data_IF_032250452828
#
_entry.id   IF_032250452828
#
_cell.length_a   1.000
_cell.length_b   1.000
_cell.length_c   1.000
_cell.angle_alpha   90.00
_cell.angle_beta   90.00
_cell.angle_gamma   90.00
#
_symmetry.space_group_name_H-M   'P 1'
#
loop_
_entity.id
_entity.type
_entity.pdbx_description
1 polymer ?
#
# COMPACT_ATOMS: atom_id res chain seq x y z
N UNK A 1 -27.09 -64.34 52.46
CA UNK A 1 -26.28 -63.84 52.33
C UNK A 1 -26.30 -62.32 51.83
N UNK A 2 -26.06 -61.73 52.94
CA UNK A 2 -26.13 -60.09 52.47
C UNK A 2 -24.93 -59.51 52.06
N UNK A 3 -25.49 -59.05 50.55
CA UNK A 3 -24.08 -58.62 49.48
C UNK A 3 -23.97 -57.41 50.20
N UNK A 4 -22.23 -57.40 50.29
CA UNK A 4 -21.61 -56.35 51.19
C UNK A 4 -21.61 -54.78 50.19
N UNK A 5 -22.62 -54.48 49.21
CA UNK A 5 -23.19 -53.27 48.58
C UNK A 5 -22.61 -52.32 48.77
N UNK A 6 -22.43 -51.93 50.61
CA UNK A 6 -22.08 -50.49 51.64
C UNK A 6 -20.41 -50.46 51.05
N UNK A 7 -19.93 -51.55 51.04
CA UNK A 7 -18.15 -51.59 50.73
C UNK A 7 -18.09 -50.92 49.30
N UNK A 8 -18.62 -51.16 48.71
CA UNK A 8 -18.29 -51.13 46.86
C UNK A 8 -18.76 -49.65 46.83
N UNK A 9 -19.84 -49.32 47.13
CA UNK A 9 -20.12 -48.07 47.06
C UNK A 9 -19.06 -46.44 47.70
N UNK A 10 -18.73 -47.03 48.52
CA UNK A 10 -17.16 -46.42 49.17
C UNK A 10 -16.32 -46.28 48.34
N UNK A 11 -16.20 -46.82 47.52
CA UNK A 11 -15.07 -47.15 46.89
C UNK A 11 -14.95 -46.22 45.38
N UNK A 12 -16.01 -45.81 44.95
CA UNK A 12 -16.43 -45.53 43.33
C UNK A 12 -15.98 -43.89 43.48
N UNK A 13 -15.96 -42.94 44.09
CA UNK A 13 -15.40 -41.91 44.53
C UNK A 13 -14.11 -41.60 44.16
N UNK A 14 -13.16 -42.66 44.82
CA UNK A 14 -11.78 -43.03 44.63
C UNK A 14 -11.52 -43.49 43.28
N UNK A 15 -12.52 -44.37 42.59
CA UNK A 15 -11.85 -45.12 41.17
C UNK A 15 -11.98 -43.90 40.52
N UNK A 16 -13.52 -43.05 40.59
CA UNK A 16 -13.17 -41.52 39.50
C UNK A 16 -12.47 -40.99 39.59
N UNK A 17 -11.93 -41.03 40.92
CA UNK A 17 -10.84 -39.63 40.97
C UNK A 17 -9.32 -40.30 40.42
N UNK A 18 -9.57 -41.52 40.59
CA UNK A 18 -7.99 -42.41 40.32
C UNK A 18 -7.84 -42.18 38.32
N UNK A 19 -9.41 -42.45 37.88
CA UNK A 19 -9.52 -42.45 36.61
C UNK A 19 -9.37 -41.24 36.01
N UNK A 20 -10.01 -40.32 36.42
CA UNK A 20 -9.55 -38.78 36.14
C UNK A 20 -8.32 -38.40 36.00
N UNK A 21 -7.80 -38.34 37.33
CA UNK A 21 -6.14 -38.12 37.31
C UNK A 21 -5.31 -38.94 35.93
N UNK A 22 -5.59 -40.12 35.88
CA UNK A 22 -4.81 -40.85 34.75
C UNK A 22 -5.29 -40.42 33.63
N UNK A 23 -6.61 -39.77 33.26
CA UNK A 23 -6.55 -39.03 32.02
C UNK A 23 -5.93 -38.04 31.80
N UNK A 24 -5.96 -37.07 33.24
CA UNK A 24 -5.46 -35.87 33.14
C UNK A 24 -3.93 -36.09 32.37
N UNK A 25 -3.37 -37.18 33.11
CA UNK A 25 -1.86 -37.27 33.16
C UNK A 25 -1.50 -37.64 32.25
N UNK A 26 -1.83 -38.51 31.38
CA UNK A 26 -2.53 -39.18 29.90
C UNK A 26 -2.47 -37.75 29.25
N UNK A 27 -3.60 -37.22 29.27
CA UNK A 27 -3.41 -35.82 28.15
C UNK A 27 -1.99 -34.50 28.44
N UNK A 28 -1.51 -34.40 29.75
CA UNK A 28 -0.70 -33.20 30.12
C UNK A 28 0.86 -34.13 29.41
N UNK A 29 0.66 -35.20 29.11
CA UNK A 29 2.09 -35.97 28.59
C UNK A 29 1.88 -36.31 26.61
N UNK A 30 0.22 -36.48 26.48
CA UNK A 30 0.59 -35.84 25.17
C UNK A 30 0.71 -34.41 24.68
N UNK A 31 1.85 -34.21 24.00
CA UNK A 31 2.56 -33.31 23.06
C UNK A 31 1.75 -33.39 21.61
N UNK A 32 0.95 -32.55 21.66
CA UNK A 32 0.20 -32.70 20.28
C UNK A 32 1.06 -31.66 19.43
N UNK A 33 2.32 -31.08 19.80
CA UNK A 33 2.92 -30.32 19.22
C UNK A 33 3.94 -31.27 18.37
N UNK A 34 4.44 -33.01 19.16
CA UNK A 34 5.64 -33.50 18.46
C UNK A 34 4.89 -34.04 17.27
N UNK A 35 3.67 -34.14 16.63
CA UNK A 35 2.64 -34.56 15.90
C UNK A 35 3.18 -33.29 14.56
N UNK A 36 3.46 -32.49 15.05
CA UNK A 36 3.27 -31.10 14.00
C UNK A 36 4.74 -31.07 13.42
N UNK A 37 4.96 -31.65 12.03
CA UNK A 37 6.41 -31.45 11.55
C UNK A 37 6.17 -29.70 11.23
N UNK A 38 7.68 -28.86 11.48
CA UNK A 38 7.62 -27.71 10.62
C UNK A 38 7.46 -27.74 9.27
N UNK A 39 6.60 -27.47 8.29
CA UNK A 39 6.55 -27.17 7.13
C UNK A 39 7.58 -26.13 7.04
N UNK A 40 9.03 -26.33 6.89
CA UNK A 40 10.09 -25.10 6.35
C UNK A 40 9.59 -24.99 4.88
N UNK A 41 9.55 -23.26 4.76
CA UNK A 41 9.06 -23.08 3.36
C UNK A 41 10.02 -23.82 1.82
N UNK A 42 9.39 -24.09 0.97
CA UNK A 42 10.25 -24.62 -0.16
C UNK A 42 10.72 -26.42 0.19
N UNK A 43 10.07 -26.88 1.43
CA UNK A 43 10.56 -28.21 1.57
C UNK A 43 8.92 -29.42 1.14
N UNK A 44 8.24 -28.71 0.78
CA UNK A 44 6.95 -29.42 0.01
C UNK A 44 6.95 -30.30 -0.85
N UNK A 45 8.51 -30.79 -0.86
CA UNK A 45 8.07 -31.52 -2.39
C UNK A 45 7.51 -31.06 -3.41
N UNK A 46 7.72 -30.20 -3.55
CA UNK A 46 6.93 -29.46 -4.94
C UNK A 46 8.10 -29.65 -5.76
N UNK A 47 7.90 -29.87 -7.13
CA UNK A 47 9.06 -30.27 -7.96
C UNK A 47 9.50 -28.57 -8.20
N UNK A 48 11.28 -28.33 -8.38
CA UNK A 48 11.31 -27.13 -8.14
C UNK A 48 10.68 -26.37 -9.19
N UNK A 49 9.66 -25.19 -9.66
CA UNK A 49 9.12 -25.18 -10.48
C UNK A 49 9.79 -24.54 -11.55
N UNK A 50 10.15 -25.65 -12.39
CA UNK A 50 11.00 -25.44 -13.70
C UNK A 50 10.95 -23.95 -13.96
N UNK A 51 11.96 -23.12 -14.12
CA UNK A 51 12.25 -21.64 -13.43
C UNK A 51 11.41 -21.18 -14.32
N UNK A 52 10.17 -20.41 -13.49
CA UNK A 52 8.86 -19.69 -14.72
C UNK A 52 10.06 -18.47 -14.43
N UNK A 53 10.75 -18.62 -16.10
CA UNK A 53 11.00 -17.54 -16.90
C UNK A 53 10.13 -16.06 -15.99
N UNK A 54 11.02 -15.33 -15.27
CA UNK A 54 10.34 -14.41 -14.88
C UNK A 54 10.00 -13.57 -15.53
N UNK A 55 8.51 -13.85 -16.04
CA UNK A 55 7.63 -13.17 -16.92
C UNK A 55 8.12 -12.15 -17.14
N UNK A 56 8.75 -11.16 -18.23
CA UNK A 56 8.86 -9.96 -18.26
C UNK A 56 7.57 -9.02 -18.13
N UNK A 57 7.67 -8.20 -16.73
CA UNK A 57 6.24 -7.45 -16.83
C UNK A 57 6.32 -6.27 -17.76
N UNK A 58 5.77 -5.83 -18.73
CA UNK A 58 5.78 -4.74 -19.24
C UNK A 58 4.83 -4.01 -18.50
N UNK A 59 5.27 -2.72 -17.91
CA UNK A 59 4.21 -1.65 -17.25
C UNK A 59 3.02 -1.34 -18.32
N UNK A 60 1.89 -0.91 -18.09
CA UNK A 60 1.60 -0.50 -18.56
C UNK A 60 1.30 -0.60 -20.10
N UNK A 61 1.02 -2.00 -20.46
CA UNK A 61 1.51 -2.72 -21.99
C UNK A 61 -0.10 -2.58 -22.42
N UNK A 62 -1.53 -2.70 -21.90
CA UNK A 62 -2.11 -2.79 -22.65
C UNK A 62 -3.34 -1.61 -22.05
N UNK A 63 -4.26 -1.09 -23.10
CA UNK A 63 -4.67 0.16 -22.71
C UNK A 63 -6.38 -0.04 -23.12
N UNK A 64 -7.29 0.28 -23.00
CA UNK A 64 -8.71 0.17 -23.26
C UNK A 64 -8.97 1.50 -23.54
N UNK A 65 -10.06 2.19 -24.22
CA UNK A 65 -10.85 3.93 -24.31
C UNK A 65 -11.95 3.19 -23.91
N UNK A 66 -12.79 3.49 -23.15
CA UNK A 66 -14.34 3.16 -23.48
C UNK A 66 -14.82 4.65 -23.45
N UNK A 67 -14.45 5.89 -22.94
CA UNK A 67 -15.78 6.75 -23.31
C UNK A 67 -14.78 8.34 -23.20
N UNK A 68 -15.23 9.63 -22.91
CA UNK A 68 -14.89 10.47 -22.80
C UNK A 68 -15.55 11.01 -21.27
N UNK A 69 -15.53 12.51 -21.02
CA UNK A 69 -16.23 12.80 -19.77
C UNK A 69 -15.78 14.51 -20.16
N UNK A 70 -16.81 15.60 -20.42
CA UNK A 70 -16.50 16.79 -19.76
C UNK A 70 -15.48 17.24 -18.59
N UNK A 71 -14.71 18.56 -18.63
CA UNK A 71 -14.04 18.65 -17.31
C UNK A 71 -15.67 19.42 -16.43
N UNK A 72 -15.43 18.90 -15.27
CA UNK A 72 -16.09 19.75 -14.26
C UNK A 72 -15.21 19.77 -13.32
N UNK A 73 -15.06 21.57 -13.22
CA UNK A 73 -14.37 22.48 -12.74
C UNK A 73 -15.01 22.29 -10.63
N UNK A 74 -13.78 22.60 -10.11
CA UNK A 74 -13.76 22.75 -8.59
C UNK A 74 -13.64 21.87 -7.62
N UNK A 75 -13.87 20.07 -8.14
CA UNK A 75 -13.55 19.23 -7.17
C UNK A 75 -12.34 18.57 -7.27
N UNK A 76 -11.50 19.14 -6.30
CA UNK A 76 -10.22 18.11 -7.00
C UNK A 76 -9.70 18.07 -5.11
N UNK A 77 -9.40 16.39 -5.12
CA UNK A 77 -8.56 15.46 -4.39
C UNK A 77 -7.77 14.78 -5.33
N UNK A 78 -6.49 15.17 -5.54
CA UNK A 78 -5.39 15.03 -5.86
C UNK A 78 -4.68 14.12 -6.31
N UNK A 79 -4.56 13.36 -4.93
CA UNK A 79 -3.41 12.64 -4.01
C UNK A 79 -4.01 12.13 -2.82
N UNK A 80 -3.15 11.28 -1.97
CA UNK A 80 -3.26 10.96 -0.71
C UNK A 80 -3.29 12.03 -0.08
N UNK A 81 -4.14 12.35 0.87
CA UNK A 81 -4.62 13.28 1.80
C UNK A 81 -5.26 14.65 1.28
N UNK A 82 -5.48 14.16 0.06
CA UNK A 82 -5.87 15.36 -0.98
C UNK A 82 -4.96 16.82 -1.33
N UNK A 83 -5.15 17.91 -1.19
CA UNK A 83 -4.46 18.96 -2.10
C UNK A 83 -3.54 19.43 -1.21
N UNK A 84 -3.79 19.24 0.22
CA UNK A 84 -2.75 20.17 1.33
C UNK A 84 -2.04 19.13 1.89
N UNK A 85 -2.33 18.03 1.81
CA UNK A 85 -1.87 16.64 2.14
C UNK A 85 -2.22 16.69 3.86
N UNK A 86 -2.71 17.05 3.92
CA UNK A 86 -3.71 17.76 5.64
C UNK A 86 -5.30 16.26 5.84
N UNK A 87 -5.38 15.91 4.97
CA UNK A 87 -6.64 15.67 5.12
C UNK A 87 -8.18 16.66 5.12
N UNK A 88 -7.58 17.49 4.82
CA UNK A 88 -9.53 18.87 5.38
C UNK A 88 -9.03 19.11 3.78
N UNK A 89 -10.58 19.37 3.73
CA UNK A 89 -11.47 19.53 2.42
C UNK A 89 -10.94 21.11 2.19
N UNK A 90 -11.07 21.79 1.48
CA UNK A 90 -11.12 23.29 1.99
C UNK A 90 -12.18 23.85 0.96
N UNK A 91 -13.23 23.12 0.15
CA UNK A 91 -14.39 23.27 -0.42
C UNK A 91 -15.18 24.04 0.41
N UNK A 92 -15.77 25.01 -0.70
CA UNK A 92 -16.51 26.16 0.38
C UNK A 92 -18.10 25.79 0.35
N UNK A 93 -18.11 24.21 0.57
CA UNK A 93 -19.37 23.25 0.82
C UNK A 93 -19.86 23.18 2.43
N UNK A 94 -20.94 23.41 2.28
CA UNK A 94 -21.26 23.65 3.84
C UNK A 94 -22.01 21.93 4.09
N UNK A 95 -21.75 21.15 4.78
CA UNK A 95 -21.86 19.58 4.94
C UNK A 95 -22.95 20.12 6.11
N UNK A 96 -23.95 19.30 5.98
CA UNK A 96 -25.58 19.16 6.29
C UNK A 96 -25.03 18.49 7.73
N UNK A 97 -25.26 18.92 8.72
CA UNK A 97 -25.39 18.74 10.12
C UNK A 97 -26.35 17.56 10.46
N UNK A 98 -27.26 16.68 9.65
CA UNK A 98 -27.79 15.16 9.17
C UNK A 98 -28.58 14.97 8.27
N UNK A 99 -28.26 14.03 7.74
CA UNK A 99 -28.97 13.30 6.68
C UNK A 99 -30.56 13.00 6.80
N UNK A 100 -31.22 13.33 7.81
CA UNK A 100 -32.68 12.98 7.87
C UNK A 100 -33.15 11.61 8.33
N UNK A 101 -34.53 11.46 7.49
CA UNK A 101 -35.31 10.12 7.40
C UNK A 101 -34.16 9.38 6.26
N UNK A 102 -33.73 10.06 5.17
CA UNK A 102 -33.22 9.57 3.88
C UNK A 102 -32.28 9.75 3.98
N UNK A 103 -31.31 8.13 4.11
CA UNK A 103 -29.83 8.42 3.28
C UNK A 103 -29.29 9.33 2.38
N UNK A 104 -28.07 9.67 2.09
CA UNK A 104 -27.23 10.18 1.16
C UNK A 104 -27.86 9.37 -0.19
N UNK A 105 -28.15 10.03 -1.44
CA UNK A 105 -28.41 9.43 -2.84
C UNK A 105 -27.36 9.02 -3.07
N UNK A 106 -27.33 7.82 -3.33
CA UNK A 106 -25.85 6.86 -4.31
C UNK A 106 -25.99 7.59 -5.82
N UNK A 107 -25.23 8.16 -6.54
CA UNK A 107 -25.24 8.63 -7.64
C UNK A 107 -24.84 7.99 -8.55
N UNK A 108 -24.30 6.72 -8.17
CA UNK A 108 -23.50 5.69 -9.18
C UNK A 108 -22.97 4.89 -8.31
N UNK A 109 -22.65 3.32 -8.48
CA UNK A 109 -22.01 2.32 -8.19
C UNK A 109 -20.79 1.46 -8.98
N UNK A 110 -19.97 1.11 -8.67
CA UNK A 110 -18.71 0.25 -9.53
C UNK A 110 -18.60 -0.68 -8.63
N UNK A 111 -18.08 -2.02 -9.94
CA UNK A 111 -17.11 -3.04 -8.83
C UNK A 111 -16.02 -2.72 -9.37
N UNK A 112 -15.25 -3.56 -8.39
CA UNK A 112 -13.74 -3.30 -7.88
C UNK A 112 -12.95 -4.86 -7.99
N UNK A 113 -11.73 -5.56 -7.72
CA UNK A 113 -11.18 -5.81 -7.16
C UNK A 113 -10.93 -5.87 -5.43
N UNK A 114 -10.51 -7.14 -5.19
CA UNK A 114 -9.78 -7.03 -3.53
C UNK A 114 -8.70 -6.02 -3.74
N UNK A 115 -9.03 -4.93 -2.19
CA UNK A 115 -8.13 -3.84 -2.55
C UNK A 115 -8.47 -2.66 -1.38
N UNK A 116 -7.52 -1.95 -1.35
CA UNK A 116 -7.82 -0.95 -0.08
C UNK A 116 -7.51 0.57 -0.72
N UNK A 117 -7.15 0.50 -1.60
CA UNK A 117 -6.73 1.39 -2.81
C UNK A 117 -8.19 2.77 -2.40
N UNK A 118 -7.15 4.07 -2.70
CA UNK A 118 -8.59 5.26 -2.46
C UNK A 118 -8.68 6.22 -3.95
N UNK A 119 -9.42 6.51 -4.01
CA UNK A 119 -9.45 7.40 -5.20
C UNK A 119 -8.93 8.51 -5.60
N UNK A 120 -8.04 9.23 -6.98
CA UNK A 120 -7.86 10.62 -6.60
C UNK A 120 -8.28 11.09 -7.58
N UNK A 121 -9.34 12.48 -7.38
CA UNK A 121 -9.95 13.52 -7.89
C UNK A 121 -10.21 14.34 -8.87
N UNK A 122 -10.08 14.36 -10.17
CA UNK A 122 -9.19 15.98 -10.44
C UNK A 122 -10.33 16.30 -11.82
N UNK A 123 -10.69 17.46 -12.05
CA UNK A 123 -11.27 17.88 -13.05
C UNK A 123 -12.30 16.96 -13.53
N UNK A 124 -13.25 16.38 -12.97
CA UNK A 124 -14.91 15.98 -12.86
C UNK A 124 -13.88 14.22 -13.18
N UNK A 125 -13.20 13.33 -13.31
CA UNK A 125 -12.92 12.37 -13.54
C UNK A 125 -12.22 11.72 -12.20
N UNK A 126 -12.30 10.21 -11.81
CA UNK A 126 -11.76 9.39 -10.72
C UNK A 126 -10.67 8.29 -11.00
N UNK A 127 -9.74 8.48 -10.55
CA UNK A 127 -8.57 7.46 -10.76
C UNK A 127 -8.92 6.65 -9.70
N UNK A 128 -8.38 5.05 -10.12
CA UNK A 128 -8.55 4.51 -8.78
C UNK A 128 -7.56 3.33 -9.53
N UNK A 129 -6.18 2.99 -8.24
CA UNK A 129 -5.92 1.45 -8.87
C UNK A 129 -7.04 0.23 -8.53
N UNK A 130 -6.88 -0.44 -8.94
CA UNK A 130 -7.50 -2.26 -9.14
C UNK A 130 -6.61 -3.25 -9.59
N UNK A 131 -6.96 -3.83 -8.90
CA UNK A 131 -6.57 -5.39 -9.22
C UNK A 131 -7.43 -6.25 -9.90
N UNK A 132 -7.18 -6.58 -11.12
CA UNK A 132 -8.41 -7.46 -12.06
C UNK A 132 -7.81 -9.12 -11.37
N UNK A 133 -8.83 -9.84 -11.01
CA UNK A 133 -8.52 -10.97 -10.44
C UNK A 133 -8.43 -11.98 -11.67
N UNK A 134 -9.07 -11.68 -12.76
CA UNK A 134 -9.30 -12.59 -13.49
C UNK A 134 -8.06 -12.21 -14.60
N UNK A 135 -7.49 -11.26 -14.89
CA UNK A 135 -6.59 -11.00 -15.82
C UNK A 135 -5.31 -11.49 -14.96
N UNK A 136 -5.38 -11.01 -13.55
CA UNK A 136 -4.15 -11.24 -13.01
C UNK A 136 -3.14 -9.87 -13.12
N UNK A 137 -3.83 -8.82 -13.15
CA UNK A 137 -3.26 -7.54 -13.48
C UNK A 137 -3.84 -6.28 -12.78
N UNK A 138 -2.68 -5.94 -12.58
CA UNK A 138 -2.95 -4.19 -11.61
C UNK A 138 -2.85 -3.19 -12.63
N UNK A 139 -3.94 -2.49 -12.61
CA UNK A 139 -4.80 -1.24 -13.08
C UNK A 139 -5.02 -0.19 -12.54
N UNK A 140 -4.75 0.80 -13.32
CA UNK A 140 -5.41 2.11 -13.40
C UNK A 140 -6.60 2.31 -14.34
N UNK A 141 -7.76 2.74 -13.41
CA UNK A 141 -9.30 2.85 -13.86
C UNK A 141 -9.41 4.19 -14.07
N UNK A 142 -9.75 5.23 -15.20
CA UNK A 142 -10.28 6.60 -15.04
C UNK A 142 -11.75 6.29 -15.23
N UNK A 143 -13.09 6.81 -14.60
CA UNK A 143 -14.20 7.05 -14.13
C UNK A 143 -14.78 8.29 -14.50
N UNK A 144 -15.89 8.78 -14.81
CA UNK A 144 -16.64 9.89 -14.88
C UNK A 144 -16.85 10.32 -13.74
N UNK A 145 -16.53 11.57 -13.01
CA UNK A 145 -17.11 12.07 -11.52
C UNK A 145 -18.47 11.98 -11.62
N UNK A 146 -18.92 12.36 -12.49
CA UNK A 146 -20.85 12.31 -12.57
C UNK A 146 -21.33 11.70 -12.83
N UNK A 147 -21.10 10.38 -13.66
CA UNK A 147 -21.62 9.35 -14.00
C UNK A 147 -21.20 7.98 -13.51
N UNK A 148 -20.02 8.09 -13.06
CA UNK A 148 -19.28 6.23 -12.77
C UNK A 148 -19.00 5.42 -13.98
N UNK A 149 -19.00 5.93 -15.44
CA UNK A 149 -18.97 5.73 -16.50
C UNK A 149 -17.14 5.42 -16.64
N UNK A 150 -16.87 4.07 -16.38
CA UNK A 150 -15.49 3.76 -17.03
C UNK A 150 -15.03 4.65 -18.10
N UNK A 151 -14.27 5.73 -18.14
CA UNK A 151 -13.93 6.43 -19.47
C UNK A 151 -12.73 5.52 -20.02
N UNK A 152 -11.33 5.07 -19.26
CA UNK A 152 -10.45 4.11 -19.86
C UNK A 152 -9.61 3.43 -18.76
N UNK A 153 -8.98 2.40 -18.98
CA UNK A 153 -7.86 1.58 -18.19
C UNK A 153 -6.67 1.11 -18.61
N UNK A 154 -5.93 1.50 -18.39
CA UNK A 154 -4.45 1.24 -18.31
C UNK A 154 -3.80 -0.45 -17.61
N UNK A 155 -3.74 -1.53 -18.20
CA UNK A 155 -3.15 -2.41 -17.32
C UNK A 155 -2.17 -3.04 -17.53
N UNK A 156 -1.47 -3.95 -17.08
CA UNK A 156 -0.33 -4.95 -17.26
C UNK A 156 -0.34 -6.46 -16.29
N UNK A 157 -0.42 -7.59 -16.78
CA UNK A 157 -0.16 -8.46 -16.07
C UNK A 157 0.78 -8.73 -15.18
N UNK A 158 0.37 -8.86 -13.91
CA UNK A 158 1.22 -9.24 -12.79
C UNK A 158 0.89 -9.84 -11.43
N UNK A 159 1.53 -10.92 -11.28
CA UNK A 159 1.15 -12.32 -10.04
C UNK A 159 1.15 -11.93 -9.04
N UNK A 160 0.08 -11.64 -8.00
CA UNK A 160 0.12 -11.48 -6.84
C UNK A 160 -0.57 -12.69 -5.97
N UNK A 161 0.04 -13.02 -4.96
CA UNK A 161 -0.57 -14.16 -4.38
C UNK A 161 -1.53 -13.22 -3.32
N UNK A 162 -2.85 -13.64 -2.95
CA UNK A 162 -3.89 -13.06 -2.26
C UNK A 162 -3.23 -12.65 -1.18
N UNK A 163 -3.35 -12.14 -0.17
CA UNK A 163 -2.59 -10.95 1.22
C UNK A 163 -2.81 -9.24 1.48
N UNK A 164 -3.97 -9.44 2.59
CA UNK A 164 -4.78 -8.27 2.59
C UNK A 164 -4.99 -7.15 1.95
N UNK A 165 -5.98 -7.60 0.64
CA UNK A 165 -6.02 -6.72 -0.49
C UNK A 165 -4.77 -6.34 -1.24
N UNK A 166 -5.20 -6.22 -2.68
CA UNK A 166 -3.82 -6.56 -3.39
C UNK A 166 -3.53 -4.69 -4.10
N UNK A 167 -4.77 -4.17 -3.77
CA UNK A 167 -4.15 -2.68 -4.51
C UNK A 167 -4.27 -1.98 -3.24
N UNK A 168 -3.33 -0.93 -3.09
CA UNK A 168 -3.45 0.12 -1.98
C UNK A 168 -3.42 1.18 -2.01
N UNK A 169 -2.37 2.23 -2.94
CA UNK A 169 -2.01 2.97 -3.24
C UNK A 169 -3.13 4.44 -3.38
N UNK A 170 -2.75 5.54 -3.55
CA UNK A 170 -3.85 6.36 -3.82
C UNK A 170 -2.96 7.00 -5.44
N UNK A 171 -3.44 7.17 -6.57
CA UNK A 171 -2.75 7.52 -7.91
C UNK A 171 -2.43 9.10 -7.15
N UNK A 172 -1.56 9.54 -7.61
CA UNK A 172 -1.14 11.05 -7.65
C UNK A 172 -1.71 11.83 -8.92
N UNK A 173 -2.91 12.83 -9.14
CA UNK A 173 -2.75 13.29 -10.44
C UNK A 173 -2.06 14.40 -10.34
N UNK A 174 -1.20 15.04 -11.24
CA UNK A 174 -0.58 16.52 -11.61
C UNK A 174 -1.29 17.20 -12.63
N UNK A 175 -0.78 18.15 -13.55
CA UNK A 175 -1.15 18.62 -14.53
C UNK A 175 -1.30 18.22 -15.44
N UNK A 176 -0.74 17.21 -16.16
CA UNK A 176 -1.04 16.39 -17.40
C UNK A 176 -0.31 15.04 -17.26
N UNK A 177 -0.47 14.69 -15.81
CA UNK A 177 -0.18 13.54 -15.85
C UNK A 177 -0.95 12.53 -14.69
N UNK A 178 -1.04 11.44 -14.57
CA UNK A 178 -1.06 10.59 -13.51
C UNK A 178 -0.24 9.40 -12.96
N UNK A 179 0.59 9.18 -12.01
CA UNK A 179 1.75 8.57 -11.16
C UNK A 179 1.00 7.87 -10.45
N UNK A 180 1.42 6.70 -10.32
CA UNK A 180 0.89 4.89 -9.74
C UNK A 180 2.26 4.76 -9.23
N UNK A 181 1.56 3.81 -8.27
CA UNK A 181 2.90 2.88 -7.75
C UNK A 181 2.07 1.62 -7.65
N UNK A 182 2.12 0.10 -8.52
CA UNK A 182 1.47 -0.75 -8.01
C UNK A 182 2.44 -1.74 -7.35
N UNK A 183 1.15 -2.99 -6.69
CA UNK A 183 1.44 -3.85 -5.66
C UNK A 183 3.13 -4.28 -5.72
N UNK A 184 3.97 -4.31 -6.64
CA UNK A 184 5.08 -5.04 -7.07
C UNK A 184 6.24 -3.80 -7.25
N UNK A 185 5.84 -2.99 -6.30
CA UNK A 185 7.08 -1.41 -6.65
C UNK A 185 6.85 -1.31 -8.57
N UNK A 186 6.16 -1.46 -9.10
CA UNK A 186 5.99 -0.94 -10.06
C UNK A 186 5.33 0.71 -10.21
N UNK A 187 6.17 1.61 -10.78
CA UNK A 187 5.90 3.02 -10.72
C UNK A 187 5.26 2.54 -12.25
N UNK A 188 4.05 3.83 -12.49
CA UNK A 188 3.86 3.94 -13.67
C UNK A 188 3.52 5.59 -13.99
N UNK A 189 3.16 6.16 -15.10
CA UNK A 189 3.22 7.53 -15.49
C UNK A 189 2.30 7.31 -16.72
N UNK A 190 1.38 7.95 -16.35
CA UNK A 190 0.21 7.94 -17.85
C UNK A 190 -0.27 9.75 -18.18
N UNK A 191 -0.45 9.84 -19.70
CA UNK A 191 -1.32 11.06 -19.60
C UNK A 191 -2.50 10.96 -18.84
N UNK A 192 -3.05 12.53 -18.29
CA UNK A 192 -4.19 12.04 -17.55
C UNK A 192 -5.32 12.37 -18.25
N UNK A 193 -4.87 12.68 -19.41
CA UNK A 193 -6.66 13.20 -20.12
C UNK A 193 -6.86 11.61 -21.00
N UNK A 194 -6.01 11.57 -21.56
CA UNK A 194 -6.03 10.12 -22.40
C UNK A 194 -6.23 8.96 -22.00
N UNK A 195 -4.88 8.68 -20.72
CA UNK A 195 -4.58 7.47 -20.64
C UNK A 195 -3.21 7.44 -21.08
N UNK A 196 -2.47 7.72 -22.15
CA UNK A 196 -1.82 7.36 -22.79
C UNK A 196 -0.08 7.02 -21.87
N UNK A 197 0.37 5.35 -22.15
CA UNK A 197 1.51 5.05 -21.39
C UNK A 197 2.61 6.77 -21.65
N UNK A 198 3.54 7.11 -20.92
CA UNK A 198 4.66 7.87 -21.14
C UNK A 198 5.73 7.43 -20.55
N UNK A 199 5.82 6.47 -19.57
CA UNK A 199 7.22 5.91 -18.55
C UNK A 199 6.70 4.58 -17.44
N UNK A 200 7.57 3.93 -17.59
CA UNK A 200 7.54 3.12 -15.84
C UNK A 200 8.51 3.10 -15.84
N UNK A 201 8.69 2.43 -14.22
CA UNK A 201 9.98 2.22 -13.72
C UNK A 201 9.78 1.04 -12.67
N UNK A 202 10.24 -0.18 -12.80
CA UNK A 202 10.58 -1.78 -11.87
C UNK A 202 11.60 -1.48 -10.89
N UNK A 203 11.04 -0.97 -9.64
CA UNK A 203 11.97 -0.84 -8.87
C UNK A 203 13.34 -1.47 -8.10
N UNK A 204 11.91 -3.29 -8.02
CA UNK A 204 12.97 -4.40 -7.93
C UNK A 204 13.66 -4.66 -8.84
N UNK A 205 13.91 -4.44 -10.71
CA UNK A 205 14.89 -4.89 -11.31
C UNK A 205 15.85 -3.92 -11.23
N UNK A 206 15.42 -2.58 -11.31
CA UNK A 206 16.18 -1.29 -11.42
C UNK A 206 17.26 -0.90 -10.10
N UNK A 207 16.12 -1.30 -9.06
CA UNK A 207 17.32 -0.52 -7.62
C UNK A 207 17.31 -1.68 -6.61
N UNK A 208 16.46 -3.06 -7.17
CA UNK A 208 16.75 -4.12 -5.88
C UNK A 208 15.47 -3.46 -4.73
N UNK A 209 14.96 -2.97 -5.17
CA UNK A 209 13.65 -2.75 -4.13
C UNK A 209 13.12 -4.42 -3.34
N UNK A 210 12.90 -4.31 -2.18
CA UNK A 210 12.21 -5.72 -1.78
C UNK A 210 10.41 -4.80 -1.33
N UNK A 211 9.66 -5.67 -2.14
CA UNK A 211 8.43 -5.38 -2.30
C UNK A 211 8.16 -5.91 -0.93
N UNK A 212 7.05 -4.49 0.43
CA UNK A 212 7.42 -4.59 1.44
C UNK A 212 5.90 -5.89 1.83
N UNK A 213 6.02 -6.96 2.91
CA UNK A 213 5.58 -8.25 2.88
C UNK A 213 4.03 -7.95 2.50
N UNK A 214 3.22 -6.83 2.50
CA UNK A 214 1.82 -6.81 2.40
C UNK A 214 1.46 -6.02 0.92
N UNK A 215 2.89 -6.02 -0.02
CA UNK A 215 2.78 -5.15 -1.31
C UNK A 215 2.93 -3.71 -0.83
N UNK A 216 3.00 -2.93 -1.46
CA UNK A 216 3.35 -1.52 -1.54
C UNK A 216 2.13 -0.50 -1.12
N UNK A 217 2.42 -0.09 -0.29
CA UNK A 217 1.10 0.99 0.53
C UNK A 217 1.71 2.77 -0.08
N UNK A 218 2.95 2.85 0.05
CA UNK A 218 3.42 4.03 -0.16
C UNK A 218 2.15 4.84 -1.61
N UNK A 219 1.87 5.76 -1.21
CA UNK A 219 1.21 6.66 -2.15
C UNK A 219 2.19 7.85 -3.06
N UNK A 220 2.70 7.74 -4.17
CA UNK A 220 3.58 8.75 -5.10
C UNK A 220 3.21 9.82 -4.62
N UNK A 221 4.56 10.91 -4.59
CA UNK A 221 4.18 12.57 -4.20
C UNK A 221 4.65 13.30 -5.29
N UNK A 222 3.81 13.69 -5.77
CA UNK A 222 3.61 14.95 -7.06
C UNK A 222 4.32 16.34 -6.61
N UNK A 223 5.37 16.71 -6.58
CA UNK A 223 5.87 18.48 -6.99
C UNK A 223 6.04 19.07 -8.04
N UNK A 224 5.29 19.68 -8.26
CA UNK A 224 5.50 20.41 -9.81
C UNK A 224 5.17 19.26 -10.61
N UNK A 225 6.04 19.30 -11.45
CA UNK A 225 6.45 17.85 -12.15
C UNK A 225 7.28 17.47 -12.03
N UNK A 226 7.29 16.37 -10.60
CA UNK A 226 8.57 15.39 -9.90
C UNK A 226 7.73 14.41 -9.10
N UNK A 227 7.79 13.21 -10.06
CA UNK A 227 7.13 12.15 -9.38
C UNK A 227 8.31 12.01 -8.00
N UNK A 228 8.04 12.05 -6.92
CA UNK A 228 8.93 11.68 -5.38
C UNK A 228 8.70 10.18 -4.90
N UNK A 229 9.58 9.23 -4.73
CA UNK A 229 9.29 7.66 -4.70
C UNK A 229 10.39 7.64 -3.80
N UNK A 230 9.80 6.53 -2.14
CA UNK A 230 10.83 5.66 -1.83
C UNK A 230 10.79 5.03 -2.67
N UNK A 231 12.32 4.54 -2.44
CA UNK A 231 12.78 3.04 -3.31
C UNK A 231 13.27 1.93 -2.08
N UNK A 232 14.19 2.29 -1.17
CA UNK A 232 14.41 1.34 -0.19
C UNK A 232 15.26 0.26 -0.22
N UNK A 233 16.12 0.68 -1.42
CA UNK A 233 16.90 -0.29 -2.08
C UNK A 233 18.56 0.02 -2.32
N UNK A 234 18.88 0.37 -3.94
CA UNK A 234 20.15 0.97 -3.92
C UNK A 234 20.63 2.17 -3.38
N UNK A 235 19.70 3.09 -3.90
CA UNK A 235 18.88 3.92 -3.05
C UNK A 235 18.15 4.32 -2.18
N UNK A 236 17.90 5.35 -1.43
CA UNK A 236 16.68 5.10 -0.36
C UNK A 236 15.35 6.09 -1.33
N UNK A 237 15.27 6.87 -1.67
CA UNK A 237 14.63 7.58 -2.58
C UNK A 237 14.95 8.28 -3.94
N UNK A 238 13.97 8.61 -5.15
CA UNK A 238 14.11 9.10 -6.38
C UNK A 238 13.23 10.02 -7.03
N UNK A 239 14.07 11.04 -7.29
CA UNK A 239 12.71 11.92 -8.29
C UNK A 239 12.99 11.68 -9.59
N UNK A 240 11.56 11.79 -9.77
CA UNK A 240 11.30 11.26 -11.39
C UNK A 240 10.93 12.50 -12.13
N UNK A 241 11.73 13.24 -13.43
CA UNK A 241 10.60 13.61 -14.55
C UNK A 241 9.48 13.27 -14.89
N UNK A 242 7.88 13.55 -14.52
CA UNK A 242 7.05 13.15 -15.20
C UNK A 242 6.76 13.07 -16.57
N UNK A 243 7.36 14.49 -17.38
CA UNK A 243 7.22 14.57 -18.69
C UNK A 243 8.41 12.92 -19.77
N UNK A 244 9.12 12.88 -19.24
CA UNK A 244 10.55 12.07 -19.37
C UNK A 244 10.34 10.59 -19.00
N UNK A 245 10.44 10.79 -18.12
CA UNK A 245 10.65 9.23 -17.11
C UNK A 245 11.90 9.37 -16.58
N UNK A 246 12.17 10.54 -16.79
CA UNK A 246 14.17 10.90 -16.52
C UNK A 246 14.16 10.84 -15.10
N UNK A 247 15.17 10.08 -14.13
CA UNK A 247 15.31 10.46 -12.84
C UNK A 247 16.50 11.47 -12.61
N UNK A 248 15.52 12.30 -12.07
CA UNK A 248 16.59 13.62 -11.52
C UNK A 248 17.75 14.06 -10.59
N UNK A 249 17.17 13.30 -9.70
CA UNK A 249 17.90 12.99 -8.59
C UNK A 249 17.77 11.71 -7.34
N UNK A 250 18.80 11.80 -6.91
CA UNK A 250 18.83 10.22 -5.98
C UNK A 250 19.13 10.75 -4.91
N UNK A 251 18.51 9.82 -3.63
CA UNK A 251 18.98 10.29 -2.48
C UNK A 251 19.47 8.74 -1.84
N UNK A 252 21.16 8.71 -1.65
CA UNK A 252 21.63 7.43 -0.88
C UNK A 252 21.32 6.71 0.02
N UNK A 253 21.03 6.01 0.11
CA UNK A 253 20.76 4.52 1.02
C UNK A 253 22.11 3.67 1.78
N UNK A 254 22.70 4.56 2.60
CA UNK A 254 24.20 3.99 3.45
C UNK A 254 23.75 2.73 4.30
N UNK A 255 22.52 2.95 4.88
CA UNK A 255 22.09 2.26 6.00
C UNK A 255 21.17 1.37 5.86
N UNK A 256 21.21 1.09 3.94
CA UNK A 256 20.06 -0.52 3.66
C UNK A 256 18.86 -0.41 4.26
N UNK A 257 18.22 1.10 4.62
CA UNK A 257 16.94 1.21 4.85
C UNK A 257 15.77 0.66 3.72
N UNK A 258 14.74 -0.34 4.02
CA UNK A 258 13.60 -1.03 2.62
C UNK A 258 12.59 -0.21 3.26
N UNK A 259 11.87 -0.25 2.19
CA UNK A 259 10.27 0.49 1.54
C UNK A 259 9.59 -0.03 2.42
N UNK A 260 9.02 0.70 2.96
CA UNK A 260 7.63 0.88 3.61
C UNK A 260 6.32 1.26 3.37
N UNK A 261 5.07 1.10 4.09
CA UNK A 261 4.13 1.45 3.84
C UNK A 261 3.70 3.40 3.44
N UNK A 262 4.56 3.74 4.11
CA UNK A 262 4.87 5.35 4.60
C UNK A 262 4.54 6.06 3.26
N UNK A 263 3.71 7.21 3.12
CA UNK A 263 4.40 7.62 2.17
C UNK A 263 5.12 9.13 2.30
N UNK A 264 5.98 9.49 1.38
CA UNK A 264 7.00 10.54 1.55
C UNK A 264 5.56 12.17 1.71
N UNK A 265 6.04 12.57 2.94
CA UNK A 265 5.44 14.02 3.28
C UNK A 265 6.24 15.05 2.85
N UNK A 266 5.62 16.37 2.26
CA UNK A 266 6.77 17.71 1.75
C UNK A 266 6.61 18.18 3.03
N UNK A 267 7.86 18.78 3.82
CA UNK A 267 7.88 20.31 4.71
C UNK A 267 8.80 20.90 4.40
N UNK A 268 8.29 22.34 5.20
CA UNK A 268 9.23 23.10 5.10
C UNK A 268 9.53 23.79 6.24
N UNK A 269 10.57 24.24 6.38
CA UNK A 269 11.50 25.14 7.64
C UNK A 269 12.02 26.25 7.26
N UNK A 270 11.30 27.71 7.63
CA UNK A 270 12.53 28.60 7.17
C UNK A 270 12.78 28.72 6.15
N UNK A 271 11.81 28.72 5.26
CA UNK A 271 11.52 28.50 3.55
C UNK A 271 12.68 27.81 3.01
N UNK A 272 13.07 26.66 3.53
CA UNK A 272 13.66 25.30 2.61
C UNK A 272 12.73 24.29 2.88
N UNK A 273 12.87 23.27 1.74
CA UNK A 273 12.06 22.04 1.44
C UNK A 273 12.90 21.25 1.78
N UNK A 274 11.48 20.07 2.35
CA UNK A 274 12.50 18.56 2.95
C UNK A 274 11.02 17.59 2.34
N UNK A 275 11.96 16.37 2.10
CA UNK A 275 11.04 15.52 2.21
C UNK A 275 11.45 14.65 3.73
N UNK A 276 9.80 14.25 4.12
CA UNK A 276 9.99 13.55 5.18
C UNK A 276 9.86 12.16 5.11
N UNK A 277 10.39 11.28 5.52
CA UNK A 277 10.19 9.68 5.13
C UNK A 277 10.42 8.53 5.96
N UNK A 278 9.23 7.35 6.64
CA UNK A 278 9.87 6.67 7.36
C UNK A 278 9.80 5.27 6.71
N UNK A 279 10.88 5.56 6.55
CA UNK A 279 11.55 3.46 6.32
C UNK A 279 11.33 2.58 6.95
N UNK A 280 11.65 1.47 6.16
CA UNK A 280 11.72 0.32 7.80
C UNK A 280 13.61 0.61 7.85
N UNK A 281 13.95 1.03 9.08
CA UNK A 281 15.15 0.98 9.60
C UNK A 281 15.32 2.79 10.16
N UNK A 282 14.04 3.38 9.99
CA UNK A 282 14.54 4.78 10.43
C UNK A 282 13.22 5.79 9.56
N UNK A 283 14.08 6.99 10.03
CA UNK A 283 13.20 8.22 9.39
C UNK A 283 14.56 9.20 9.12
N UNK A 284 13.96 9.29 8.05
CA UNK A 284 14.97 10.67 7.77
C UNK A 284 14.02 12.10 6.65
N UNK A 285 15.49 13.05 6.88
CA UNK A 285 14.61 14.28 6.22
C UNK A 285 15.52 14.26 4.41
N UNK A 286 15.34 14.93 4.19
CA UNK A 286 15.79 14.79 2.55
C UNK A 286 15.60 15.86 1.68
N UNK A 287 16.87 16.91 1.42
CA UNK A 287 16.67 17.81 0.87
C UNK A 287 16.25 17.89 -0.39
N UNK A 288 14.42 18.59 -0.41
CA UNK A 288 13.34 18.98 -1.37
C UNK A 288 14.09 19.51 -2.26
N UNK A 289 14.72 20.56 -2.57
CA UNK A 289 15.51 21.97 -3.66
C UNK A 289 16.44 21.98 -3.04
N UNK A 290 17.52 22.82 -4.14
CA UNK A 290 18.86 23.82 -4.19
C UNK A 290 19.84 22.62 -4.64
N UNK A 291 21.26 23.18 -4.06
CA UNK A 291 22.06 22.30 -4.55
C UNK A 291 22.18 20.57 -3.88
N UNK A 292 21.41 20.70 -2.65
CA UNK A 292 21.63 19.46 -2.03
C UNK A 292 20.67 18.61 -2.27
N UNK A 293 19.57 18.52 -3.19
CA UNK A 293 18.58 17.90 -3.37
C UNK A 293 18.79 16.46 -3.54
N UNK A 294 18.17 15.90 -2.96
CA UNK A 294 18.49 14.46 -2.55
C UNK A 294 19.20 13.87 -1.43
N UNK A 295 20.04 15.29 -1.19
CA UNK A 295 20.58 14.67 0.30
C UNK A 295 20.13 14.41 1.73
N UNK A 296 20.80 13.19 1.79
CA UNK A 296 20.25 12.90 3.42
C UNK A 296 20.73 14.42 4.76
N UNK A 297 19.73 15.27 4.77
CA UNK A 297 20.07 16.17 6.30
C UNK A 297 19.76 15.70 7.30
N UNK A 298 19.16 14.66 7.57
CA UNK A 298 18.76 14.58 8.91
C UNK A 298 18.11 13.31 9.17
N UNK A 299 18.86 11.90 9.72
CA UNK A 299 18.04 11.06 9.85
C UNK A 299 18.46 10.21 11.54
N UNK A 300 17.33 9.13 11.80
CA UNK A 300 16.97 8.61 13.08
C UNK A 300 16.74 7.79 13.17
N UNK A 301 17.47 6.20 14.27
CA UNK A 301 16.59 4.98 13.70
C UNK A 301 16.46 4.55 15.42
N UNK A 302 16.04 5.78 15.91
CA UNK A 302 15.31 5.48 17.47
C UNK A 302 13.68 5.53 16.83
N UNK A 303 13.29 5.71 16.09
CA UNK A 303 11.95 4.81 15.60
C UNK A 303 12.20 4.08 14.35
N UNK A 304 12.49 3.10 13.99
CA UNK A 304 12.15 2.00 13.65
C UNK A 304 11.53 0.64 13.63
N UNK A 305 10.31 0.76 13.81
CA UNK A 305 9.29 -0.72 13.81
C UNK A 305 9.98 -1.20 12.55
N UNK A 306 9.53 -2.56 12.50
CA UNK A 306 9.58 -3.85 11.24
C UNK A 306 8.51 -3.02 10.31
N UNK A 307 7.54 -2.79 11.00
CA UNK A 307 6.51 -2.61 9.82
C UNK A 307 6.03 -0.68 9.95
N UNK A 308 5.96 0.07 9.45
CA UNK A 308 5.71 1.41 8.95
C UNK A 308 4.48 1.71 8.25
N UNK A 309 2.98 1.48 8.67
CA UNK A 309 1.79 1.96 7.77
C UNK A 309 1.44 3.92 7.69
N UNK A 310 1.05 4.42 9.01
CA UNK A 310 1.44 5.54 9.00
C UNK A 310 2.15 6.69 8.29
N UNK A 311 1.92 7.48 7.73
CA UNK A 311 2.69 8.85 7.20
C UNK A 311 2.79 9.56 7.91
N UNK A 312 4.06 10.55 8.20
CA UNK A 312 4.37 11.85 8.87
C UNK A 312 2.83 12.58 8.85
N UNK A 313 2.80 13.18 9.61
CA UNK A 313 1.62 13.90 9.74
C UNK A 313 2.33 15.52 10.16
N UNK A 314 2.70 16.14 9.15
CA UNK A 314 3.62 17.25 9.30
C UNK A 314 2.69 18.50 10.02
N UNK A 315 3.30 19.17 10.82
CA UNK A 315 2.81 20.33 12.18
C UNK A 315 3.72 21.44 11.41
N UNK A 316 3.43 22.73 12.26
CA UNK A 316 4.08 23.64 12.48
C UNK A 316 5.33 23.57 13.07
N UNK A 317 6.36 24.80 12.41
CA UNK A 317 7.31 25.11 13.42
C UNK A 317 8.61 23.91 13.12
N UNK A 318 8.52 23.19 11.61
CA UNK A 318 9.58 22.09 11.53
C UNK A 318 9.33 20.81 12.55
N UNK A 319 8.10 20.72 12.88
CA UNK A 319 8.02 19.10 13.66
C UNK A 319 6.99 18.61 12.44
N UNK A 320 6.96 17.09 13.36
CA UNK A 320 5.99 15.79 12.44
C UNK A 320 6.28 14.69 13.64
N UNK A 321 4.62 14.54 13.45
CA UNK A 321 4.40 13.25 13.89
C UNK A 321 4.33 11.93 13.32
N UNK A 322 4.84 11.12 14.02
CA UNK A 322 4.98 9.54 13.43
C UNK A 322 4.41 8.51 14.46
N UNK A 323 3.63 8.16 13.88
CA UNK A 323 3.37 6.69 15.31
C UNK A 323 3.43 5.01 13.96
N UNK A 324 3.78 3.75 14.64
CA UNK A 324 3.78 2.96 14.31
C UNK A 324 2.57 1.83 14.95
#
# INVERSE_FOLDING_TARGET
MATNTGTILKYIPLIFILLAAGALTGWLLVDPASSIQPAVPGMDHRPESSSVRAEQVIIGEFFELRGTAEPVPGTNWPSFRGPGRDNISKEPVKLLDSWGEKAPVILWKVDLGEGHAAPAVSEGKVYLMDYDEIRKADALRCFSLKTGQELWRRWYPVHLKRNHGLSRTVPAVGRNTVVTIGPRCHVMCVDRNTGNFRWGIDLEKQYGTEAPFWYTGQCPLLINDTAVVAVGGKVLMIGVDCNTGTVVWEAPNPDRWTMSHSSVMPMSVDGKKFYVYCAIGGICWISADGPDQGSILWKTTEFAPSVVAPSPVILDGGRFFVSA
#
